data_IF_662221877167
#
_entry.id   IF_662221877167
#
_cell.length_a   1.000
_cell.length_b   1.000
_cell.length_c   1.000
_cell.angle_alpha   90.00
_cell.angle_beta   90.00
_cell.angle_gamma   90.00
#
_symmetry.space_group_name_H-M   'P 1'
#
loop_
_entity.id
_entity.type
_entity.pdbx_description
1 polymer ?
#
# COMPACT_ATOMS: atom_id res chain seq x y z
N UNK A 1 4.67 -8.72 -9.13
CA UNK A 1 4.59 -8.59 -7.43
C UNK A 1 2.62 -8.26 -7.39
N UNK A 2 2.07 -8.01 -6.26
CA UNK A 2 0.74 -8.15 -6.04
C UNK A 2 0.05 -7.18 -5.27
N UNK A 3 -0.26 -6.00 -5.45
CA UNK A 3 -0.97 -4.66 -4.65
C UNK A 3 -1.73 -5.00 -4.19
N UNK A 4 -1.88 -5.06 -2.79
CA UNK A 4 -2.83 -5.25 -1.72
C UNK A 4 -3.78 -4.25 -0.98
N UNK A 5 -5.02 -4.16 -0.79
CA UNK A 5 -5.56 -3.05 -0.26
C UNK A 5 -6.32 -3.74 0.87
N UNK A 6 -5.71 -2.92 2.02
CA UNK A 6 -6.78 -3.36 3.22
C UNK A 6 -7.48 -2.64 3.95
N UNK A 7 -8.60 -2.71 3.94
CA UNK A 7 -9.45 -1.66 4.37
C UNK A 7 -10.14 -1.85 6.12
N UNK A 8 -9.63 -0.78 6.70
CA UNK A 8 -9.72 -0.61 7.64
C UNK A 8 -10.88 -1.38 8.47
N UNK A 9 -11.69 -0.58 8.57
CA UNK A 9 -12.96 -1.19 9.28
C UNK A 9 -13.34 -2.51 8.95
N UNK A 10 -14.20 -3.01 8.17
CA UNK A 10 -14.49 -4.54 7.56
C UNK A 10 -13.05 -5.73 7.62
N UNK A 11 -11.89 -4.87 7.51
CA UNK A 11 -10.55 -6.14 7.88
C UNK A 11 -10.78 -6.98 6.20
N UNK A 12 -11.02 -6.25 4.64
CA UNK A 12 -11.01 -6.60 3.66
C UNK A 12 -10.04 -6.42 2.89
N UNK A 13 -9.40 -7.62 2.13
CA UNK A 13 -8.19 -7.61 1.56
C UNK A 13 -8.75 -7.56 -0.32
N UNK A 14 -8.08 -6.30 -0.56
CA UNK A 14 -8.50 -6.35 -2.18
C UNK A 14 -6.82 -6.30 -2.66
N UNK A 15 -6.99 -7.50 -3.58
CA UNK A 15 -5.76 -7.83 -4.21
C UNK A 15 -5.86 -8.02 -5.83
N UNK A 16 -4.53 -7.50 -6.83
CA UNK A 16 -4.42 -6.88 -7.80
C UNK A 16 -2.85 -7.57 -8.23
N UNK A 17 -2.82 -7.83 -9.22
CA UNK A 17 -1.39 -8.73 -9.85
C UNK A 17 -1.14 -7.39 -11.02
N UNK A 18 0.01 -6.95 -10.49
CA UNK A 18 0.67 -6.10 -11.18
C UNK A 18 2.50 -6.86 -12.16
N UNK A 19 1.96 -6.29 -13.36
CA UNK A 19 3.26 -6.70 -13.89
C UNK A 19 4.61 -6.22 -13.46
N UNK A 20 5.45 -7.11 -14.23
CA UNK A 20 6.89 -6.19 -14.02
C UNK A 20 7.46 -5.16 -14.73
N UNK A 21 7.81 -4.57 -14.36
CA UNK A 21 8.45 -3.04 -14.65
C UNK A 21 7.04 -2.32 -15.47
N UNK A 22 6.06 -2.54 -14.43
CA UNK A 22 4.77 -1.55 -14.60
C UNK A 22 5.22 -0.28 -13.73
N UNK A 23 5.13 1.09 -14.10
CA UNK A 23 5.86 1.98 -13.20
C UNK A 23 4.41 2.71 -12.32
N UNK A 24 3.32 2.17 -13.26
CA UNK A 24 2.00 2.92 -12.93
C UNK A 24 0.89 2.19 -12.54
N UNK A 25 -0.06 1.99 -11.71
CA UNK A 25 -1.38 1.39 -11.02
C UNK A 25 -2.93 2.15 -11.78
N UNK A 26 -4.11 1.56 -11.39
CA UNK A 26 -4.73 2.22 -11.20
C UNK A 26 -6.17 1.02 -11.23
N UNK A 27 -6.58 1.27 -10.47
CA UNK A 27 -7.78 -0.12 -10.01
C UNK A 27 -9.09 0.66 -9.41
N UNK A 28 -9.77 0.40 -9.85
CA UNK A 28 -11.55 0.36 -9.47
C UNK A 28 -11.60 -0.11 -7.76
N UNK A 29 -11.80 0.28 -6.85
CA UNK A 29 -12.45 -0.43 -5.66
C UNK A 29 -13.45 0.32 -4.76
N UNK A 30 -13.88 -0.22 -4.41
CA UNK A 30 -15.36 0.91 -3.43
C UNK A 30 -14.39 1.51 -2.32
N UNK A 31 -15.65 2.94 -2.29
CA UNK A 31 -15.08 3.47 -0.69
C UNK A 31 -14.83 3.31 0.32
N UNK A 32 -13.66 3.72 1.02
CA UNK A 32 -13.53 3.27 2.60
C UNK A 32 -12.10 3.66 2.67
N UNK A 33 -11.90 3.54 3.86
CA UNK A 33 -10.11 3.97 4.39
C UNK A 33 -9.38 2.33 4.43
N UNK A 34 -8.32 2.66 3.34
CA UNK A 34 -7.25 1.50 3.39
C UNK A 34 -5.80 2.35 3.76
N UNK A 35 -4.92 1.13 4.18
CA UNK A 35 -3.55 0.62 3.84
C UNK A 35 -3.35 -0.05 2.21
N UNK A 36 -2.15 0.33 2.07
CA UNK A 36 -1.86 -0.17 0.88
C UNK A 36 -0.51 -0.76 0.90
N UNK A 37 -0.14 -1.70 0.23
CA UNK A 37 1.06 -2.48 0.10
C UNK A 37 1.30 -3.70 -0.47
N UNK A 38 2.26 -4.35 -0.85
CA UNK A 38 2.38 -4.75 -2.13
C UNK A 38 3.07 -6.50 -1.27
N UNK A 39 2.90 -7.89 -1.86
CA UNK A 39 3.61 -8.83 -1.55
C UNK A 39 3.98 -9.11 -2.68
N UNK A 40 5.69 -10.08 -2.84
CA UNK A 40 6.54 -10.64 -3.62
C UNK A 40 5.70 -11.97 -4.57
N UNK A 41 6.39 -12.69 -5.54
CA UNK A 41 5.16 -13.85 -6.00
C UNK A 41 5.62 -15.22 -4.97
N UNK A 42 6.51 -14.93 -3.88
CA UNK A 42 6.75 -16.06 -3.00
C UNK A 42 6.10 -15.61 -1.62
N UNK A 43 5.02 -14.73 -1.53
CA UNK A 43 4.23 -14.43 -0.37
C UNK A 43 5.19 -13.84 0.35
N UNK A 44 6.87 -13.08 0.32
CA UNK A 44 7.48 -12.39 0.71
C UNK A 44 7.27 -10.96 0.94
N UNK A 45 7.01 -10.33 2.06
CA UNK A 45 6.41 -9.03 2.09
C UNK A 45 7.79 -8.45 1.21
N UNK A 46 6.41 -7.43 0.20
CA UNK A 46 7.10 -6.05 -0.94
C UNK A 46 7.19 -4.90 -0.28
N UNK A 47 6.92 -4.07 -0.94
CA UNK A 47 7.30 -2.66 -0.54
C UNK A 47 5.93 -2.16 0.58
N UNK A 48 6.07 -0.85 1.38
CA UNK A 48 4.52 -0.52 1.70
C UNK A 48 4.12 0.97 0.73
N UNK A 49 2.89 1.33 1.18
CA UNK A 49 2.84 2.99 1.28
C UNK A 49 2.03 3.74 2.59
N UNK A 50 3.92 4.36 3.28
CA UNK A 50 4.10 4.90 4.44
C UNK A 50 4.58 6.40 4.54
N UNK A 51 4.34 6.75 5.54
CA UNK A 51 4.65 7.72 6.33
C UNK A 51 6.02 8.44 5.39
N UNK A 52 7.30 7.15 5.42
CA UNK A 52 8.28 7.08 5.03
C UNK A 52 8.22 8.58 3.53
N UNK A 53 7.36 7.44 3.04
CA UNK A 53 7.39 7.42 1.59
C UNK A 53 6.95 9.48 0.80
N UNK A 54 5.71 9.88 2.44
CA UNK A 54 5.50 10.84 2.01
C UNK A 54 6.29 11.72 2.59
N UNK A 55 7.18 11.78 3.27
CA UNK A 55 7.97 12.86 4.07
C UNK A 55 9.13 12.34 3.20
N UNK A 56 9.82 11.30 2.50
CA UNK A 56 10.75 11.21 1.36
C UNK A 56 10.91 12.18 0.42
N UNK A 57 9.44 13.01 0.27
CA UNK A 57 9.73 14.45 -0.48
C UNK A 57 10.06 15.44 0.03
N UNK A 58 10.49 15.39 1.39
CA UNK A 58 10.99 16.11 1.70
C UNK A 58 12.09 16.80 2.51
N UNK A 59 12.96 17.29 3.19
CA UNK A 59 14.15 17.56 3.52
C UNK A 59 14.24 17.10 5.15
N UNK A 60 13.39 16.82 5.24
CA UNK A 60 13.59 16.25 6.89
C UNK A 60 14.09 14.78 7.09
N UNK A 61 15.34 14.39 8.11
CA UNK A 61 14.97 13.26 8.67
C UNK A 61 13.92 12.80 8.61
N UNK A 62 13.63 11.23 8.42
CA UNK A 62 12.36 10.69 8.58
C UNK A 62 12.17 9.19 8.46
N UNK A 63 11.69 8.44 9.23
CA UNK A 63 12.27 7.41 10.00
C UNK A 63 10.97 6.46 10.11
N UNK A 64 9.54 6.86 9.79
CA UNK A 64 8.18 6.59 10.44
C UNK A 64 8.32 5.84 9.32
N UNK A 65 8.28 4.34 9.31
CA UNK A 65 7.82 3.03 7.79
C UNK A 65 6.16 2.76 8.42
N UNK A 66 5.49 3.66 9.14
CA UNK A 66 3.90 3.10 9.80
C UNK A 66 3.31 3.22 8.09
N UNK A 67 2.13 2.09 8.00
CA UNK A 67 1.48 2.50 7.12
C UNK A 67 0.42 3.28 6.84
N UNK A 68 0.35 4.43 5.68
CA UNK A 68 -0.56 5.50 5.37
C UNK A 68 -1.98 5.35 5.22
N UNK A 69 -2.95 5.47 5.92
CA UNK A 69 -4.41 5.45 5.45
C UNK A 69 -4.26 6.50 4.58
N UNK A 70 -5.03 6.00 3.60
CA UNK A 70 -5.78 6.92 2.51
C UNK A 70 -7.62 6.49 2.33
N UNK A 71 -7.72 7.71 1.97
CA UNK A 71 -9.28 7.63 1.78
C UNK A 71 -9.82 7.66 -0.19
N UNK A 72 -10.72 6.56 0.15
CA UNK A 72 -11.18 6.19 -1.36
C UNK A 72 -12.59 6.61 -1.46
N UNK A 73 -13.24 7.44 -2.28
CA UNK A 73 -14.41 8.40 -2.33
C UNK A 73 -15.24 7.79 -3.60
N UNK A 74 -16.42 7.46 -3.46
CA UNK A 74 -17.12 7.41 -4.70
C UNK A 74 -16.82 8.17 -6.11
N UNK A 75 -16.81 7.84 -6.94
CA UNK A 75 -16.06 8.80 -8.22
C UNK A 75 -15.58 9.94 -7.73
N UNK A 76 -14.32 9.55 -7.52
CA UNK A 76 -13.30 9.71 -6.85
C UNK A 76 -11.73 9.13 -7.43
N UNK A 77 -10.99 9.68 -7.65
CA UNK A 77 -9.64 9.22 -8.24
C UNK A 77 -8.37 9.73 -6.95
N UNK A 78 -8.22 8.88 -6.20
CA UNK A 78 -7.23 8.81 -5.12
C UNK A 78 -5.76 8.67 -5.96
N UNK A 79 -4.88 9.66 -5.76
CA UNK A 79 -3.57 10.06 -6.65
C UNK A 79 -2.37 9.51 -5.70
N UNK A 80 -0.93 9.73 -6.18
CA UNK A 80 -0.06 9.79 -4.93
C UNK A 80 -0.03 8.44 -3.67
N UNK A 81 -0.45 7.40 -4.38
CA UNK A 81 -0.48 6.42 -3.68
C UNK A 81 0.88 5.77 -3.72
N UNK A 82 1.23 5.76 -3.70
CA UNK A 82 3.40 5.17 -4.10
C UNK A 82 3.91 3.96 -3.11
N UNK A 83 3.60 2.88 -3.50
CA UNK A 83 4.52 1.93 -2.68
C UNK A 83 5.89 1.94 -3.14
N UNK A 84 6.40 2.12 -2.27
CA UNK A 84 7.80 2.78 -2.54
C UNK A 84 8.98 2.44 -1.18
N UNK A 85 8.42 2.46 -0.26
CA UNK A 85 8.98 1.98 1.38
C UNK A 85 9.38 0.73 1.12
N UNK A 86 10.42 0.37 0.77
CA UNK A 86 11.08 -1.19 0.83
C UNK A 86 11.48 -1.89 1.62
N UNK A 87 11.92 -1.17 3.37
CA UNK A 87 12.36 -1.49 4.21
C UNK A 87 11.26 -2.49 4.95
N UNK A 88 11.38 -3.81 4.30
CA UNK A 88 9.87 -4.03 4.99
C UNK A 88 9.99 -4.73 6.14
N UNK A 89 11.48 -5.12 6.99
CA UNK A 89 11.48 -5.18 8.07
C UNK A 89 10.96 -4.35 9.17
N UNK A 90 10.86 -3.31 9.03
CA UNK A 90 10.27 -1.99 9.55
C UNK A 90 8.84 -1.38 9.41
N UNK A 91 8.34 -2.38 8.38
CA UNK A 91 6.81 -2.00 8.39
C UNK A 91 5.44 -3.09 9.06
N UNK A 92 4.93 -2.71 9.70
CA UNK A 92 4.09 -3.71 10.48
C UNK A 92 2.88 -3.98 9.04
N UNK A 93 2.95 -5.02 8.81
CA UNK A 93 1.44 -5.52 7.76
C UNK A 93 0.61 -5.85 8.31
N UNK A 94 -0.49 -5.69 8.00
CA UNK A 94 -2.12 -6.25 8.58
C UNK A 94 -1.60 -7.53 8.02
N UNK A 95 -2.09 -8.64 9.32
CA UNK A 95 -2.23 -10.13 9.10
C UNK A 95 -2.74 -10.85 7.80
N UNK A 96 -2.00 -11.11 7.19
CA UNK A 96 -2.46 -11.93 5.76
C UNK A 96 -3.79 -12.86 5.87
N UNK A 97 -4.61 -12.87 4.95
CA UNK A 97 -5.95 -13.90 5.81
C UNK A 97 -5.40 -14.78 5.58
N UNK A 98 -5.33 -15.78 6.37
CA UNK A 98 -4.93 -17.17 6.01
C UNK A 98 -6.14 -17.89 5.14
N UNK A 99 -5.49 -18.37 4.21
CA UNK A 99 -6.88 -18.85 2.38
C UNK A 99 -7.86 -20.14 3.14
#
# INVERSE_FOLDING_TARGET
MTITFYETNSKQFLSYPVAANQESYQFEIPAGVYLAFAWLQNEDAGGGFTEFVGCSKTLLPCTDHSLTPFLVRENHVSTSIDICDWETDMIEFPPIPEG
#
